data_IF_352694276589
#
_entry.id   IF_352694276589
#
_cell.length_a   1.000
_cell.length_b   1.000
_cell.length_c   1.000
_cell.angle_alpha   90.00
_cell.angle_beta   90.00
_cell.angle_gamma   90.00
#
_symmetry.space_group_name_H-M   'P 1'
#
loop_
_entity.id
_entity.type
_entity.pdbx_description
1 polymer ?
#
# COMPACT_ATOMS: atom_id res chain seq x y z
N UNK A 1 13.70 -5.86 -25.43
CA UNK A 1 14.57 -5.11 -24.82
C UNK A 1 13.94 -3.91 -24.20
N UNK A 2 14.37 -4.30 -23.15
CA UNK A 2 14.48 -2.64 -22.01
C UNK A 2 14.56 -1.25 -22.60
N UNK A 3 13.81 -0.56 -22.07
CA UNK A 3 14.53 0.84 -22.54
C UNK A 3 15.91 1.30 -22.06
N UNK A 4 16.76 1.79 -22.51
CA UNK A 4 17.89 2.68 -22.06
C UNK A 4 17.72 3.89 -21.30
N UNK A 5 16.28 4.55 -21.50
CA UNK A 5 16.33 5.98 -20.62
C UNK A 5 15.70 5.87 -19.29
N UNK A 6 16.77 6.34 -18.49
CA UNK A 6 16.27 6.03 -16.87
C UNK A 6 14.84 6.40 -16.70
N UNK A 7 14.46 7.30 -17.43
CA UNK A 7 12.83 7.72 -16.99
C UNK A 7 11.75 7.05 -17.76
N UNK A 8 12.18 5.63 -18.81
CA UNK A 8 10.92 4.76 -18.80
C UNK A 8 10.75 3.99 -18.05
N UNK A 9 11.78 3.66 -17.28
CA UNK A 9 12.58 2.70 -16.00
C UNK A 9 11.34 3.15 -14.94
N UNK A 10 11.73 5.07 -14.57
CA UNK A 10 11.32 5.50 -13.45
C UNK A 10 9.53 5.07 -13.76
N UNK A 11 9.26 5.54 -14.44
CA UNK A 11 7.78 5.92 -14.65
C UNK A 11 6.98 4.40 -14.69
N UNK A 12 7.90 2.90 -15.18
CA UNK A 12 7.22 1.72 -15.16
C UNK A 12 7.36 1.40 -13.50
N UNK A 13 8.14 1.73 -12.61
CA UNK A 13 8.37 1.31 -11.12
C UNK A 13 6.88 2.53 -10.63
N UNK A 14 6.79 3.51 -11.19
CA UNK A 14 5.95 4.52 -10.37
C UNK A 14 4.39 3.77 -10.79
N UNK A 15 4.31 2.90 -12.22
CA UNK A 15 3.11 2.22 -12.01
C UNK A 15 3.26 0.88 -11.58
N UNK A 16 4.21 0.59 -11.28
CA UNK A 16 4.29 -0.68 -10.03
C UNK A 16 3.39 -0.49 -8.75
N UNK A 17 4.34 0.61 -8.30
CA UNK A 17 3.53 1.24 -7.05
C UNK A 17 2.65 1.45 -6.71
N UNK A 18 1.88 2.01 -7.68
CA UNK A 18 0.24 2.35 -8.07
C UNK A 18 -0.49 0.63 -8.02
N UNK A 19 0.52 -0.21 -8.61
CA UNK A 19 -0.97 -1.34 -8.31
C UNK A 19 -0.59 -2.38 -6.96
N UNK A 20 0.49 -1.93 -6.27
CA UNK A 20 0.84 -2.31 -5.33
C UNK A 20 0.08 -1.65 -4.02
N UNK A 21 -0.15 -0.08 -4.23
CA UNK A 21 -1.03 0.93 -3.74
C UNK A 21 -2.36 0.26 -3.84
N UNK A 22 -3.02 0.11 -4.74
CA UNK A 22 -4.66 -0.26 -4.73
C UNK A 22 -4.91 -1.77 -4.18
N UNK A 23 -3.77 -2.44 -4.17
CA UNK A 23 -3.93 -3.77 -3.60
C UNK A 23 -3.90 -3.96 -2.34
N UNK A 24 -3.07 -3.28 -1.73
CA UNK A 24 -2.78 -2.65 -0.46
C UNK A 24 -3.79 -1.97 0.62
N UNK A 25 -4.61 -0.57 -0.25
CA UNK A 25 -5.47 -0.08 -0.29
C UNK A 25 -7.05 -1.21 -0.12
N UNK A 26 -7.43 -1.74 -0.59
CA UNK A 26 -8.11 -3.21 -0.80
C UNK A 26 -7.86 -4.00 0.59
N UNK A 27 -6.46 -4.51 1.02
CA UNK A 27 -6.23 -5.31 2.23
C UNK A 27 -6.82 -4.91 3.95
N UNK A 28 -6.35 -3.11 3.52
CA UNK A 28 -6.58 -2.45 5.10
C UNK A 28 -8.52 -2.42 4.68
N UNK A 29 -8.68 -1.81 3.94
CA UNK A 29 -10.26 -1.57 3.72
C UNK A 29 -11.40 -2.47 3.87
N UNK A 30 -11.19 -3.73 3.20
CA UNK A 30 -11.66 -4.79 3.02
C UNK A 30 -11.51 -6.17 4.08
N UNK A 31 -10.61 -5.77 4.50
CA UNK A 31 -10.07 -7.04 5.75
C UNK A 31 -9.59 -6.28 6.71
N UNK A 32 -8.69 -5.53 7.06
CA UNK A 32 -8.34 -4.78 8.35
C UNK A 32 -9.01 -4.08 9.08
N UNK A 33 -9.88 -3.04 8.37
CA UNK A 33 -11.08 -2.02 8.82
C UNK A 33 -11.98 -2.60 9.77
N UNK A 34 -12.97 -3.64 8.42
CA UNK A 34 -13.84 -4.69 9.44
C UNK A 34 -13.53 -5.28 10.84
N UNK A 35 -12.06 -5.77 10.64
CA UNK A 35 -11.40 -6.89 11.90
C UNK A 35 -11.65 -5.38 13.06
N UNK A 36 -11.03 -4.65 12.98
CA UNK A 36 -10.70 -3.12 13.76
C UNK A 36 -11.81 -2.89 14.10
N UNK A 37 -12.69 -2.24 13.02
CA UNK A 37 -13.98 -2.24 13.82
C UNK A 37 -14.83 -3.61 14.68
N UNK A 38 -14.47 -4.34 14.51
CA UNK A 38 -15.11 -5.48 15.45
C UNK A 38 -14.83 -6.06 16.74
N UNK A 39 -13.21 -5.63 16.83
CA UNK A 39 -12.53 -6.02 17.70
C UNK A 39 -11.08 -4.73 17.86
N UNK A 40 -11.87 -3.84 18.88
CA UNK A 40 -11.29 -2.42 18.53
C UNK A 40 -10.03 -2.48 19.65
N UNK A 41 -9.91 -3.67 20.67
CA UNK A 41 -8.86 -3.56 21.76
C UNK A 41 -8.10 -4.94 20.54
N UNK A 42 -8.12 -5.61 20.04
CA UNK A 42 -7.39 -6.85 19.58
C UNK A 42 -5.65 -6.04 19.57
N UNK A 43 -4.78 -6.46 20.12
CA UNK A 43 -3.63 -5.80 19.75
C UNK A 43 -2.76 -5.46 18.29
N UNK A 44 -3.06 -7.34 17.63
CA UNK A 44 -2.56 -7.73 16.66
C UNK A 44 -3.57 -6.35 15.46
N UNK A 45 -4.67 -6.56 15.06
CA UNK A 45 -4.91 -5.97 14.69
C UNK A 45 -4.57 -4.56 14.50
N UNK A 46 -4.88 -4.20 15.00
CA UNK A 46 -4.17 -1.90 15.73
C UNK A 46 -2.78 -2.27 15.23
N UNK A 47 -1.89 -3.12 15.21
CA UNK A 47 -0.47 -2.77 14.85
C UNK A 47 -0.42 -3.10 13.63
N UNK A 48 -1.15 -4.61 12.72
CA UNK A 48 -1.36 -4.75 11.28
C UNK A 48 -1.56 -3.09 10.64
N UNK A 49 -2.97 -2.61 11.13
CA UNK A 49 -3.44 -1.42 10.63
C UNK A 49 -2.63 -0.36 10.75
N UNK A 50 -1.65 -0.25 11.85
CA UNK A 50 -0.83 0.94 12.23
C UNK A 50 0.41 0.88 10.95
N UNK A 51 0.95 -0.44 10.62
CA UNK A 51 1.99 -0.93 9.94
C UNK A 51 1.69 -0.17 8.07
N UNK A 52 0.64 -1.05 8.05
CA UNK A 52 0.32 -1.01 6.75
C UNK A 52 -0.19 0.30 6.03
N UNK A 53 -1.16 1.18 7.09
CA UNK A 53 -1.40 2.76 6.92
C UNK A 53 0.13 3.46 6.52
N UNK A 54 0.88 3.02 7.25
CA UNK A 54 2.67 3.81 7.09
C UNK A 54 2.90 3.24 5.75
N UNK A 55 2.95 1.98 5.52
CA UNK A 55 3.29 1.61 4.30
C UNK A 55 2.77 1.94 3.08
N UNK A 56 1.02 1.94 3.24
CA UNK A 56 0.31 3.27 1.87
C UNK A 56 0.58 4.62 1.99
N UNK A 57 0.96 5.26 2.58
CA UNK A 57 1.53 6.69 2.42
C UNK A 57 2.48 6.59 1.91
N UNK A 58 3.66 5.98 2.15
CA UNK A 58 4.91 5.73 1.55
C UNK A 58 4.69 5.42 -0.17
N UNK A 59 3.90 4.44 -0.15
CA UNK A 59 3.39 3.85 -1.98
C UNK A 59 2.92 4.93 -2.56
N UNK A 60 1.85 5.44 -1.78
CA UNK A 60 1.40 6.77 -2.01
C UNK A 60 2.01 8.49 -2.74
N UNK A 61 3.61 8.51 -2.21
CA UNK A 61 4.19 9.44 -2.19
C UNK A 61 5.12 8.78 -3.14
N UNK A 62 5.65 7.94 -3.48
CA UNK A 62 6.68 7.11 -4.42
C UNK A 62 5.53 7.27 -5.72
N UNK A 63 4.14 6.97 -5.22
CA UNK A 63 3.78 7.00 -6.94
C UNK A 63 3.60 7.87 -7.65
N UNK A 64 3.69 9.50 -7.11
CA UNK A 64 3.17 10.54 -7.47
C UNK A 64 4.88 10.45 -8.50
#
# INVERSE_FOLDING_TARGET
MFSDDPADWIEYDKRQFRQILGRLTRVITGTLDPHLARYPDDEWVQLATAQLTGVRATLAQLSK
#
